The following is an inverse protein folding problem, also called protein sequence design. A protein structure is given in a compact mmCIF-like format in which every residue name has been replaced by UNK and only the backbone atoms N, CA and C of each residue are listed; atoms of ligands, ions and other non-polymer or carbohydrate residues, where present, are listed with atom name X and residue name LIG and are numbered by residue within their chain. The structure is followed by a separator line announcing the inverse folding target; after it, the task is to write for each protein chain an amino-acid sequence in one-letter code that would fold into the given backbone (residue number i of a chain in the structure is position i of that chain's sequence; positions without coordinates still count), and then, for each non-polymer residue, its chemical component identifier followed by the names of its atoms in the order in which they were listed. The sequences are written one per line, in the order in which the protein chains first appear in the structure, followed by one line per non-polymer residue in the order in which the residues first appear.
data_IF_094185764639
#
_entry.id   IF_094185764639
#
_cell.length_a   1.000
_cell.length_b   1.000
_cell.length_c   1.000
_cell.angle_alpha   90.00
_cell.angle_beta   90.00
_cell.angle_gamma   90.00
#
_symmetry.space_group_name_H-M   'P 1'
#
loop_
_entity.id
_entity.type
_entity.pdbx_description
1 polymer ?
#
# COMPACT_ATOMS: atom_id res chain seq x y z
N UNK A 1 8.25 13.37 -4.32
CA UNK A 1 7.89 13.88 -3.18
C UNK A 1 8.30 11.96 -2.48
N UNK A 2 8.20 12.38 -1.07
CA UNK A 2 8.71 12.12 0.51
C UNK A 2 7.66 10.57 0.06
N UNK A 3 7.81 9.23 0.48
CA UNK A 3 7.24 8.30 0.60
C UNK A 3 7.22 7.95 1.98
N UNK A 4 6.41 7.72 3.11
CA UNK A 4 6.23 7.65 4.66
C UNK A 4 5.58 6.55 4.42
N UNK A 5 5.82 5.65 5.63
CA UNK A 5 4.75 4.53 5.57
C UNK A 5 4.34 4.57 7.41
N UNK A 6 2.98 4.49 7.93
CA UNK A 6 2.50 4.75 8.91
C UNK A 6 2.70 3.32 9.71
N UNK A 7 3.34 3.35 11.23
CA UNK A 7 3.28 2.21 12.14
C UNK A 7 2.28 1.35 11.33
N UNK A 8 0.68 1.51 11.14
CA UNK A 8 0.03 0.59 10.58
C UNK A 8 0.31 -0.41 9.63
N UNK A 9 0.36 0.76 8.64
CA UNK A 9 1.37 0.04 7.36
C UNK A 9 2.42 -0.86 7.52
N UNK A 10 2.74 -0.29 8.77
CA UNK A 10 4.59 -1.35 8.25
C UNK A 10 4.00 -2.77 8.71
N UNK A 11 3.15 -2.65 10.33
CA UNK A 11 2.36 -4.14 10.53
C UNK A 11 1.72 -4.72 9.53
N UNK A 12 1.02 -4.13 8.80
CA UNK A 12 0.30 -4.68 7.72
C UNK A 12 1.27 -5.50 6.95
N UNK A 13 2.41 -4.64 6.86
CA UNK A 13 3.56 -5.19 5.52
C UNK A 13 4.00 -6.46 6.40
N UNK A 14 4.78 -6.54 7.49
CA UNK A 14 5.41 -7.74 8.20
C UNK A 14 3.83 -9.23 8.20
N UNK A 15 2.81 -8.42 8.70
CA UNK A 15 1.55 -9.59 8.63
C UNK A 15 1.82 -10.40 6.94
N UNK A 16 1.95 -9.61 6.05
CA UNK A 16 1.59 -9.92 4.64
C UNK A 16 2.59 -11.06 4.56
N UNK A 17 4.02 -10.39 4.94
CA UNK A 17 5.21 -11.28 4.44
C UNK A 17 5.34 -12.19 5.59
N UNK A 18 5.14 -12.63 6.61
CA UNK A 18 4.74 -14.03 7.35
C UNK A 18 4.07 -14.63 6.99
N UNK A 19 2.62 -14.23 6.43
CA UNK A 19 2.08 -15.11 5.88
C UNK A 19 2.43 -15.93 4.48
N UNK A 20 2.82 -15.31 3.41
CA UNK A 20 3.60 -15.92 2.97
C UNK A 20 4.72 -16.56 2.80
N UNK A 21 5.74 -16.36 3.81
CA UNK A 21 6.67 -16.71 4.10
C UNK A 21 6.80 -18.22 4.85
N UNK A 22 5.89 -18.98 5.37
CA UNK A 22 5.12 -19.80 6.01
C UNK A 22 5.33 -20.73 4.66
N UNK A 23 4.56 -20.50 3.63
CA UNK A 23 4.66 -21.71 2.54
C UNK A 23 5.48 -20.90 1.54
N UNK A 24 6.55 -20.06 1.12
CA UNK A 24 7.53 -19.69 0.03
C UNK A 24 8.31 -18.79 0.65
N UNK A 25 9.42 -18.82 0.92
CA UNK A 25 10.08 -17.35 1.19
C UNK A 25 10.52 -16.79 0.40
N UNK A 26 10.78 -17.28 -0.65
CA UNK A 26 11.49 -16.73 -2.17
C UNK A 26 9.60 -15.63 -3.11
N UNK A 27 8.47 -16.36 -2.27
CA UNK A 27 7.71 -15.55 -2.85
C UNK A 27 7.37 -14.44 -2.05
N UNK A 28 7.56 -14.56 -0.63
CA UNK A 28 7.23 -13.76 0.29
C UNK A 28 8.59 -12.40 -0.22
N UNK A 29 9.12 -12.94 -0.38
CA UNK A 29 10.48 -11.65 -0.71
C UNK A 29 10.06 -11.04 -1.87
N UNK A 30 9.76 -11.58 -2.76
CA UNK A 30 9.03 -10.73 -4.09
C UNK A 30 7.73 -10.22 -3.98
N UNK A 31 6.90 -10.77 -3.13
CA UNK A 31 5.88 -9.43 -3.03
C UNK A 31 6.30 -8.40 -2.07
N UNK A 32 7.24 -8.67 -1.21
CA UNK A 32 7.64 -7.58 -0.40
C UNK A 32 8.05 -6.13 -1.41
N UNK A 33 9.14 -6.83 -1.78
CA UNK A 33 9.67 -6.02 -3.30
C UNK A 33 8.88 -5.59 -4.27
N UNK A 34 7.61 -6.04 -4.92
CA UNK A 34 6.95 -5.74 -5.73
C UNK A 34 5.83 -4.45 -5.22
N UNK A 35 5.36 -4.79 -4.16
CA UNK A 35 4.63 -3.74 -2.85
C UNK A 35 5.55 -2.30 -2.81
N UNK A 36 6.83 -2.61 -2.46
CA UNK A 36 7.28 -1.36 -2.39
C UNK A 36 7.30 -0.62 -3.29
N UNK A 37 7.84 -1.27 -4.60
CA UNK A 37 8.31 -0.51 -6.13
C UNK A 37 6.92 0.01 -6.61
N UNK A 38 6.18 -0.73 -5.97
CA UNK A 38 4.66 -0.23 -6.89
C UNK A 38 4.55 1.20 -6.17
N UNK A 39 4.27 1.05 -4.96
CA UNK A 39 4.39 2.42 -4.16
C UNK A 39 5.22 3.52 -4.58
N UNK A 40 6.53 3.23 -5.10
CA UNK A 40 7.47 4.24 -5.16
C UNK A 40 7.05 5.24 -6.44
N UNK A 41 6.20 5.04 -7.03
CA UNK A 41 5.55 5.15 -7.89
C UNK A 41 4.87 6.40 -8.24
N UNK A 42 4.33 6.35 -6.77
CA UNK A 42 3.65 7.64 -6.33
C UNK A 42 4.57 8.86 -5.90
N UNK A 43 6.07 9.15 -6.05
CA UNK A 43 6.38 10.07 -5.80
C UNK A 43 6.74 11.26 -7.04
N UNK A 44 6.35 10.10 -8.15
CA UNK A 44 5.80 10.88 -9.46
C UNK A 44 4.85 11.14 -10.08
N UNK A 45 3.74 9.82 -9.83
CA UNK A 45 2.34 10.29 -9.62
C UNK A 45 1.56 9.76 -8.94
N UNK A 46 1.22 11.08 -8.11
CA UNK A 46 0.36 10.48 -6.54
C UNK A 46 -0.44 10.75 -7.05
N UNK A 47 -1.42 10.97 -7.93
CA UNK A 47 -2.83 10.51 -8.21
C UNK A 47 -2.71 8.95 -9.12
N UNK A 48 -1.94 8.37 -9.21
CA UNK A 48 -1.97 7.03 -9.62
C UNK A 48 -3.43 5.99 -9.29
N UNK A 49 -3.59 6.40 -7.86
CA UNK A 49 -4.42 5.10 -7.44
C UNK A 49 -5.76 5.90 -7.57
N UNK A 50 -6.81 4.87 -6.79
CA UNK A 50 -7.92 5.30 -7.40
C UNK A 50 -8.76 5.98 -6.41
N UNK A 51 -9.89 6.62 -6.52
CA UNK A 51 -10.33 7.34 -5.27
C UNK A 51 -11.37 6.76 -4.04
N UNK A 52 -10.89 6.55 -2.95
CA UNK A 52 -11.50 6.32 -2.26
C UNK A 52 -12.77 6.89 -2.06
N UNK A 53 -14.14 6.46 -2.59
CA UNK A 53 -15.09 7.43 -2.15
C UNK A 53 -15.39 7.65 -0.88
N UNK A 54 -15.74 6.91 0.07
CA UNK A 54 -16.30 6.40 1.49
C UNK A 54 -14.99 7.93 2.67
N UNK A 55 -14.02 7.98 1.72
CA UNK A 55 -12.83 8.84 2.87
C UNK A 55 -13.49 10.48 2.96
N UNK A 56 -13.18 11.01 3.81
CA UNK A 56 -13.78 12.57 3.95
C UNK A 56 -13.60 13.02 2.61
N UNK A 57 -12.12 12.84 2.10
CA UNK A 57 -11.54 14.01 0.85
C UNK A 57 -10.87 12.66 0.12
N UNK A 58 -11.97 12.20 -0.75
CA UNK A 58 -11.98 11.10 -1.82
C UNK A 58 -10.80 11.41 -2.65
N UNK A 59 -10.36 12.61 -2.94
CA UNK A 59 -9.08 13.44 -3.87
C UNK A 59 -8.09 13.00 -3.54
N UNK A 60 -7.54 12.67 -2.30
CA UNK A 60 -6.41 12.42 -1.41
C UNK A 60 -5.94 11.63 -0.94
N UNK A 61 -7.05 10.94 -0.58
CA UNK A 61 -7.26 9.25 0.01
C UNK A 61 -7.44 8.54 -1.58
N UNK A 62 -6.51 7.29 -1.93
CA UNK A 62 -6.54 6.41 -2.94
C UNK A 62 -5.77 5.23 -2.77
N UNK A 63 -6.33 4.02 -3.32
CA UNK A 63 -6.51 3.01 -2.94
C UNK A 63 -5.30 2.72 -4.39
N UNK A 64 -4.08 1.94 -4.26
CA UNK A 64 -3.16 1.81 -5.30
C UNK A 64 -3.22 0.12 -5.18
N UNK A 65 -3.45 -0.44 -6.70
CA UNK A 65 -3.37 -1.76 -6.47
C UNK A 65 -2.70 -2.31 -7.66
N UNK A 66 -1.71 -3.18 -6.94
CA UNK A 66 -0.21 -3.62 -6.89
C UNK A 66 -0.55 -5.25 -7.09
N UNK A 67 -0.80 -5.84 -7.83
CA UNK A 67 -1.02 -7.24 -8.53
C UNK A 67 -2.55 -7.50 -7.28
N UNK A 68 -2.64 -8.58 -6.61
CA UNK A 68 -3.38 -8.83 -5.70
C UNK A 68 -3.58 -8.09 -4.20
N UNK A 69 -3.06 -7.14 -4.24
CA UNK A 69 -2.65 -6.49 -3.13
C UNK A 69 -2.93 -4.60 -3.39
N UNK A 70 -3.46 -3.80 -2.13
CA UNK A 70 -4.01 -2.99 -1.76
C UNK A 70 -3.27 -2.34 -1.19
N UNK A 71 -2.38 -0.61 -1.62
CA UNK A 71 -1.67 -0.06 -0.34
C UNK A 71 -2.80 1.14 -0.46
N UNK A 72 -3.55 1.71 0.15
CA UNK A 72 -4.20 2.82 0.89
C UNK A 72 -3.10 3.86 0.98
N UNK A 73 -3.42 5.09 0.89
CA UNK A 73 -2.32 5.83 0.94
C UNK A 73 -3.11 7.92 1.01
N UNK A 74 -2.78 8.28 1.56
CA UNK A 74 -2.80 9.93 1.69
C UNK A 74 -1.82 10.51 1.06
N UNK A 75 -2.53 11.60 0.72
CA UNK A 75 -1.62 12.49 -0.39
C UNK A 75 -1.57 14.03 0.38
N UNK A 76 -0.03 15.19 0.55
CA UNK A 76 0.11 15.59 1.25
C UNK A 76 0.81 16.40 -0.03
N UNK A 77 1.05 17.98 0.66
CA UNK A 77 1.45 18.65 -0.13
C UNK A 77 2.88 18.40 -0.49
N UNK A 78 3.93 17.69 0.55
CA UNK A 78 5.11 17.30 0.10
C UNK A 78 5.28 15.52 0.55
N UNK A 79 4.08 15.15 0.62
CA UNK A 79 4.58 13.73 1.11
C UNK A 79 3.63 12.87 0.62
N UNK A 80 3.83 11.52 0.58
CA UNK A 80 2.61 10.32 0.55
C UNK A 80 3.07 9.49 1.59
N UNK A 81 1.89 9.09 2.48
CA UNK A 81 1.62 8.68 3.74
C UNK A 81 0.78 7.47 3.21
N UNK A 82 1.68 6.10 3.09
CA UNK A 82 1.30 4.84 3.39
C UNK A 82 0.46 4.61 4.49
N UNK A 83 -1.22 4.49 4.28
CA UNK A 83 -1.95 4.58 5.68
C UNK A 83 -1.68 3.18 5.96
N UNK A 84 -2.55 1.98 5.06
CA UNK A 84 -2.42 0.36 5.14
C UNK A 84 -2.36 -0.57 3.71
N UNK A 85 -1.95 -1.66 4.25
CA UNK A 85 -1.66 -2.39 3.16
C UNK A 85 -2.46 -3.67 3.47
N UNK A 86 -3.24 -4.39 2.16
CA UNK A 86 -3.63 -5.42 2.58
C UNK A 86 -3.85 -6.59 1.32
N UNK A 87 -4.10 -7.82 1.16
CA UNK A 87 -4.76 -8.91 0.31
C UNK A 87 -5.82 -8.26 -0.38
N UNK A 88 -6.20 -8.50 -1.68
CA UNK A 88 -7.62 -8.40 -1.99
C UNK A 88 -8.47 -8.95 -1.73
N UNK A 89 -8.27 -9.82 -1.19
CA UNK A 89 -9.24 -10.99 -0.26
C UNK A 89 -9.36 -11.15 0.97
N UNK A 90 -8.70 -9.44 1.78
CA UNK A 90 -8.59 -9.51 3.24
C UNK A 90 -10.52 -8.85 3.20
N UNK A 91 -11.00 -9.24 4.30
CA UNK A 91 -12.28 -8.37 4.32
C UNK A 91 -11.99 -6.87 5.40
N UNK A 92 -11.89 -5.61 4.53
CA UNK A 92 -10.97 -4.77 5.16
C UNK A 92 -12.56 -3.51 5.01
N UNK A 93 -12.98 -2.87 6.12
CA UNK A 93 -13.91 -2.00 6.09
C UNK A 93 -13.12 -0.57 6.73
#
# INVERSE_FOLDING_TARGET
MRISYTPESIEDLKRLRKFVEVKNTSAAQRIAISILKGVSQLKVFPYLGVEVQQAPNPEIVRDLIIGNYIARYLIRSNEINVLRVWHHKENRL
#
